data_IF_077226594816
#
_entry.id   IF_077226594816
#
_cell.length_a   1.000
_cell.length_b   1.000
_cell.length_c   1.000
_cell.angle_alpha   90.00
_cell.angle_beta   90.00
_cell.angle_gamma   90.00
#
_symmetry.space_group_name_H-M   'P 1'
#
loop_
_entity.id
_entity.type
_entity.pdbx_description
1 polymer ?
#
# COMPACT_ATOMS: atom_id res chain seq x y z
N UNK A 1 -41.27 26.02 19.43
CA UNK A 1 -41.36 26.22 18.82
C UNK A 1 -40.30 26.25 17.54
N UNK A 2 -40.91 26.34 17.06
CA UNK A 2 -40.80 26.60 17.01
C UNK A 2 -39.99 27.45 15.84
N UNK A 3 -39.97 27.42 15.70
CA UNK A 3 -40.09 28.12 15.31
C UNK A 3 -39.14 28.32 14.43
N UNK A 4 -38.68 28.14 14.02
CA UNK A 4 -38.24 27.47 14.10
C UNK A 4 -38.08 28.29 12.54
N UNK A 5 -38.26 28.23 12.24
CA UNK A 5 -37.83 28.18 11.49
C UNK A 5 -37.91 28.40 10.46
N UNK A 6 -37.90 29.18 10.25
CA UNK A 6 -37.89 30.00 9.71
C UNK A 6 -36.88 30.55 8.90
N UNK A 7 -36.66 30.21 8.96
CA UNK A 7 -35.96 30.91 8.88
C UNK A 7 -35.75 30.62 7.67
N UNK A 8 -35.19 30.39 7.44
CA UNK A 8 -35.22 29.97 6.71
C UNK A 8 -35.38 30.78 5.21
N UNK A 9 -35.29 30.69 5.46
CA UNK A 9 -35.55 31.29 4.12
C UNK A 9 -35.08 32.17 3.59
N UNK A 10 -34.93 32.23 4.18
CA UNK A 10 -34.54 33.28 3.56
C UNK A 10 -33.87 33.08 2.44
N UNK A 11 -32.95 32.82 3.17
CA UNK A 11 -32.41 32.64 2.25
C UNK A 11 -32.17 32.50 0.85
N UNK A 12 -32.62 32.61 0.61
CA UNK A 12 -32.83 32.62 -0.36
C UNK A 12 -32.14 33.36 -1.15
N UNK A 13 -32.45 34.04 -1.25
CA UNK A 13 -32.07 34.54 -2.28
C UNK A 13 -31.24 34.68 -2.53
N UNK A 14 -31.06 35.11 -2.74
CA UNK A 14 -30.41 35.35 -3.21
C UNK A 14 -30.02 35.70 -3.77
N UNK A 15 -29.87 34.80 -4.35
CA UNK A 15 -29.42 34.79 -5.07
C UNK A 15 -29.36 35.30 -5.91
N UNK A 16 -29.69 35.44 -6.16
CA UNK A 16 -29.32 36.08 -7.23
C UNK A 16 -28.52 36.60 -8.05
N UNK A 17 -28.41 36.54 -7.97
CA UNK A 17 -28.14 37.02 -8.48
C UNK A 17 -26.94 37.09 -9.64
N UNK A 18 -27.01 36.97 -9.30
CA UNK A 18 -26.19 37.52 -10.28
C UNK A 18 -25.81 37.29 -11.28
N UNK A 19 -25.81 37.59 -11.68
CA UNK A 19 -25.62 37.11 -12.18
C UNK A 19 -25.02 37.54 -13.03
N UNK A 20 -25.35 37.93 -13.55
CA UNK A 20 -24.69 37.93 -14.26
C UNK A 20 -24.38 38.85 -14.80
N UNK A 21 -23.57 38.61 -15.14
CA UNK A 21 -22.77 39.07 -15.88
C UNK A 21 -22.12 39.02 -17.02
N UNK A 22 -21.56 38.73 -16.74
CA UNK A 22 -20.95 38.93 -17.12
C UNK A 22 -20.83 38.89 -18.44
N UNK A 23 -20.79 39.12 -18.98
CA UNK A 23 -20.23 39.20 -19.97
C UNK A 23 -19.64 39.54 -20.71
N UNK A 24 -19.39 39.64 -20.98
CA UNK A 24 -18.74 40.09 -21.57
C UNK A 24 -17.61 39.70 -22.39
N UNK A 25 -17.29 40.03 -21.80
CA UNK A 25 -16.37 39.58 -22.37
C UNK A 25 -15.87 39.03 -23.19
N UNK A 26 -15.78 38.84 -23.34
CA UNK A 26 -16.21 38.50 -24.54
C UNK A 26 -15.36 38.65 -25.86
N UNK A 27 -15.52 38.96 -25.80
CA UNK A 27 -14.48 39.70 -26.82
C UNK A 27 -13.60 39.52 -26.92
N UNK A 28 -13.15 39.75 -26.86
CA UNK A 28 -11.91 39.60 -27.21
C UNK A 28 -11.21 38.57 -27.30
N UNK A 29 -11.07 38.40 -26.88
CA UNK A 29 -10.97 37.23 -27.24
C UNK A 29 -10.18 36.90 -28.43
N UNK A 30 -10.20 37.07 -29.55
CA UNK A 30 -10.38 37.07 -30.45
C UNK A 30 -8.78 36.64 -30.63
N UNK A 31 -8.66 37.65 -30.55
CA UNK A 31 -7.48 37.61 -30.93
C UNK A 31 -6.16 36.72 -30.54
N UNK A 32 -6.43 36.47 -29.83
CA UNK A 32 -5.23 35.58 -30.21
C UNK A 32 -5.07 34.92 -30.30
N UNK A 33 -5.06 34.75 -31.12
CA UNK A 33 -4.76 33.47 -31.43
C UNK A 33 -3.91 33.32 -31.69
N UNK A 34 -3.67 33.30 -31.82
CA UNK A 34 -2.97 33.49 -32.41
C UNK A 34 -2.03 33.08 -32.43
N UNK A 35 -1.61 32.30 -32.08
CA UNK A 35 -1.07 31.72 -31.56
C UNK A 35 -0.56 30.69 -31.70
N UNK A 36 -0.40 30.03 -32.09
CA UNK A 36 -0.03 29.24 -32.03
C UNK A 36 0.77 28.41 -31.80
N UNK A 37 0.76 28.42 -31.16
CA UNK A 37 1.25 27.72 -31.07
C UNK A 37 2.10 26.60 -31.12
N UNK A 38 2.78 26.18 -30.65
CA UNK A 38 3.28 25.45 -30.52
C UNK A 38 3.13 23.88 -30.49
N UNK A 39 2.75 23.37 -31.33
CA UNK A 39 2.53 21.86 -31.32
C UNK A 39 4.31 21.52 -30.88
N UNK A 40 4.99 22.17 -30.67
CA UNK A 40 6.51 21.46 -30.31
C UNK A 40 6.10 21.23 -29.14
N UNK A 41 5.13 22.40 -28.22
CA UNK A 41 4.92 22.23 -26.59
C UNK A 41 4.65 21.05 -25.96
N UNK A 42 3.33 20.71 -27.16
CA UNK A 42 2.46 19.83 -26.87
C UNK A 42 3.20 18.50 -27.33
N UNK A 43 4.44 18.25 -28.22
CA UNK A 43 4.85 17.05 -28.19
C UNK A 43 5.98 16.82 -26.85
N UNK A 44 6.32 17.84 -26.45
CA UNK A 44 7.53 18.17 -25.58
C UNK A 44 7.12 17.46 -24.34
N UNK A 45 6.04 18.14 -24.16
CA UNK A 45 5.17 17.91 -22.77
C UNK A 45 4.82 16.70 -23.10
N UNK A 46 4.36 15.80 -23.60
CA UNK A 46 3.82 14.43 -23.85
C UNK A 46 5.10 13.39 -23.83
N UNK A 47 5.98 13.93 -24.08
CA UNK A 47 7.83 13.36 -24.07
C UNK A 47 8.19 13.43 -22.52
N UNK A 48 7.74 14.27 -22.13
CA UNK A 48 8.25 14.21 -20.56
C UNK A 48 6.99 13.28 -19.74
N UNK A 49 5.96 13.44 -20.09
CA UNK A 49 5.42 12.51 -19.39
C UNK A 49 4.88 11.01 -19.08
N UNK A 50 5.52 10.67 -20.86
CA UNK A 50 5.89 9.36 -21.10
C UNK A 50 7.24 8.73 -20.19
N UNK A 51 8.83 9.55 -20.20
CA UNK A 51 9.71 9.77 -19.56
C UNK A 51 9.35 9.62 -18.35
N UNK A 52 8.52 10.26 -17.93
CA UNK A 52 7.88 10.44 -16.14
C UNK A 52 7.40 8.86 -15.60
N UNK A 53 6.79 8.56 -16.53
CA UNK A 53 5.74 7.39 -16.65
C UNK A 53 6.55 6.31 -16.34
N UNK A 54 7.43 6.20 -17.05
CA UNK A 54 8.52 4.88 -17.63
C UNK A 54 9.47 4.67 -16.24
N UNK A 55 10.09 6.10 -15.48
CA UNK A 55 11.25 5.88 -14.79
C UNK A 55 10.19 5.29 -13.42
N UNK A 56 8.59 5.79 -13.42
CA UNK A 56 7.54 5.87 -12.22
C UNK A 56 7.50 4.05 -11.94
N UNK A 57 7.46 3.34 -13.22
CA UNK A 57 7.37 1.76 -13.12
C UNK A 57 8.36 0.98 -12.86
N UNK A 58 9.72 1.92 -13.57
CA UNK A 58 11.02 1.07 -12.93
C UNK A 58 11.24 1.38 -11.52
N UNK A 59 11.06 2.39 -11.00
CA UNK A 59 11.14 2.10 -9.36
C UNK A 59 10.10 1.52 -9.04
N UNK A 60 9.14 1.21 -9.50
CA UNK A 60 7.42 0.46 -9.01
C UNK A 60 8.29 -0.60 -8.65
N UNK A 61 8.78 -1.39 -10.19
CA UNK A 61 9.53 -2.79 -9.70
C UNK A 61 10.47 -2.96 -9.68
N UNK A 62 11.11 -1.78 -8.78
CA UNK A 62 12.61 -2.06 -8.81
C UNK A 62 12.06 -2.70 -6.59
N UNK A 63 11.08 -1.69 -6.18
CA UNK A 63 10.44 -2.06 -5.10
C UNK A 63 10.20 -3.22 -5.09
N UNK A 64 9.04 -3.71 -5.80
CA UNK A 64 8.67 -4.91 -5.98
C UNK A 64 9.87 -6.13 -5.47
N UNK A 65 10.73 -5.93 -6.36
CA UNK A 65 12.13 -6.35 -6.56
C UNK A 65 12.40 -7.14 -4.71
N UNK A 66 12.63 -5.53 -4.12
CA UNK A 66 13.02 -5.56 -2.71
C UNK A 66 12.10 -6.46 -1.93
N UNK A 67 11.17 -5.90 -1.88
CA UNK A 67 10.29 -6.49 -1.36
C UNK A 67 10.11 -7.86 -1.30
N UNK A 68 10.23 -8.49 -2.41
CA UNK A 68 10.35 -9.90 -2.80
C UNK A 68 11.47 -10.59 -2.26
N UNK A 69 12.30 -9.90 -2.80
CA UNK A 69 13.93 -10.36 -2.12
C UNK A 69 13.59 -10.38 -0.42
N UNK A 70 12.96 -9.28 0.51
CA UNK A 70 13.24 -9.46 1.85
C UNK A 70 11.85 -10.42 1.99
N UNK A 71 11.24 -10.64 1.61
CA UNK A 71 10.04 -11.62 1.90
C UNK A 71 10.55 -13.67 1.33
N UNK A 72 11.19 -13.79 0.97
CA UNK A 72 11.83 -14.96 0.48
C UNK A 72 13.09 -14.85 1.82
N UNK A 73 13.47 -13.75 2.32
CA UNK A 73 14.44 -14.54 3.46
C UNK A 73 13.84 -14.55 4.37
N UNK A 74 12.69 -14.07 4.84
CA UNK A 74 12.37 -14.26 5.94
C UNK A 74 11.24 -15.86 6.13
N UNK A 75 10.63 -15.67 4.82
CA UNK A 75 10.35 -17.51 4.70
C UNK A 75 11.42 -18.56 4.72
N UNK A 76 12.55 -17.75 4.10
CA UNK A 76 13.45 -19.12 4.20
C UNK A 76 14.20 -18.74 5.53
N UNK A 77 14.14 -17.77 6.44
CA UNK A 77 14.81 -18.11 7.68
C UNK A 77 13.80 -18.94 8.67
N UNK A 78 12.06 -18.66 8.36
CA UNK A 78 11.29 -19.48 9.10
C UNK A 78 11.72 -20.90 9.04
N UNK A 79 11.50 -21.10 7.76
CA UNK A 79 11.67 -22.63 7.32
C UNK A 79 12.89 -23.18 7.54
N UNK A 80 13.87 -22.87 8.11
CA UNK A 80 14.88 -23.25 8.53
C UNK A 80 14.70 -23.45 10.06
N UNK A 81 14.48 -22.57 10.53
CA UNK A 81 13.76 -23.28 12.18
C UNK A 81 12.89 -23.63 12.04
N UNK A 82 12.32 -24.25 10.94
CA UNK A 82 10.60 -25.14 11.39
C UNK A 82 10.84 -25.94 11.41
N UNK A 83 10.31 -27.09 12.44
CA UNK A 83 10.00 -28.65 12.83
C UNK A 83 9.13 -29.21 12.08
N UNK A 84 9.01 -29.19 11.14
CA UNK A 84 7.72 -29.93 10.48
C UNK A 84 7.25 -31.15 11.00
N UNK A 85 5.95 -31.48 11.92
CA UNK A 85 5.26 -32.54 12.31
C UNK A 85 5.46 -33.50 10.93
N UNK A 86 5.19 -34.83 11.85
CA UNK A 86 5.37 -36.25 10.58
C UNK A 86 4.25 -36.45 10.78
N UNK A 87 3.86 -37.28 10.10
CA UNK A 87 2.45 -38.22 10.13
C UNK A 87 0.94 -37.10 9.95
N UNK A 88 0.98 -36.06 9.33
CA UNK A 88 0.06 -34.87 8.87
C UNK A 88 -0.52 -34.75 7.63
N UNK A 89 -1.68 -34.62 7.81
CA UNK A 89 -2.12 -33.74 6.15
C UNK A 89 -1.22 -33.22 5.45
N UNK A 90 -1.40 -33.00 4.04
CA UNK A 90 -0.22 -32.37 3.75
C UNK A 90 -1.45 -31.08 3.03
N UNK A 91 -2.59 -30.74 3.21
CA UNK A 91 -3.47 -29.72 2.80
C UNK A 91 -3.13 -28.65 3.65
N UNK A 92 -2.88 -29.17 4.96
CA UNK A 92 -3.02 -28.30 5.90
C UNK A 92 -2.37 -26.69 6.12
N UNK A 93 -3.24 -25.44 6.01
CA UNK A 93 -2.83 -24.15 6.26
C UNK A 93 -2.66 -23.71 7.36
N UNK A 94 -1.84 -22.93 7.87
CA UNK A 94 -1.89 -22.34 9.11
C UNK A 94 -1.48 -20.57 8.69
N UNK A 95 -2.23 -19.58 9.02
CA UNK A 95 -1.70 -18.30 8.53
C UNK A 95 -1.74 -17.30 10.07
N UNK A 96 -0.08 -16.87 10.22
CA UNK A 96 0.44 -16.37 11.35
C UNK A 96 0.24 -14.94 10.94
N UNK A 97 0.47 -13.84 11.90
CA UNK A 97 0.79 -12.73 11.88
C UNK A 97 1.77 -12.45 12.90
N UNK A 98 3.03 -11.71 12.07
CA UNK A 98 4.12 -11.49 13.08
C UNK A 98 4.11 -10.00 12.95
N UNK A 99 4.76 -9.35 14.10
CA UNK A 99 4.69 -7.97 14.67
C UNK A 99 6.39 -7.70 14.38
N UNK A 100 6.76 -6.80 13.68
CA UNK A 100 8.76 -6.89 13.86
C UNK A 100 9.07 -5.50 13.99
N UNK A 101 9.67 -5.77 14.71
CA UNK A 101 10.65 -3.88 14.95
C UNK A 101 11.98 -4.20 14.46
N UNK A 102 12.10 -2.94 14.02
CA UNK A 102 13.06 -2.13 12.67
C UNK A 102 14.31 -2.97 12.43
N UNK A 103 14.81 -3.41 14.05
CA UNK A 103 15.93 -4.05 14.16
C UNK A 103 15.95 -5.81 13.70
N UNK A 104 14.21 -6.07 13.45
CA UNK A 104 14.58 -7.52 12.78
C UNK A 104 14.04 -8.37 13.71
N UNK A 105 13.60 -8.02 15.33
CA UNK A 105 12.87 -8.24 15.99
C UNK A 105 11.75 -8.63 16.13
N UNK A 106 11.34 -10.06 16.40
CA UNK A 106 9.96 -10.34 16.21
C UNK A 106 9.43 -9.94 17.95
N UNK A 107 8.43 -9.13 17.76
CA UNK A 107 8.00 -8.81 19.16
C UNK A 107 6.71 -9.48 19.54
N UNK A 108 5.77 -10.16 18.37
CA UNK A 108 4.45 -10.85 18.35
C UNK A 108 4.44 -11.54 17.53
N UNK A 109 3.36 -12.78 17.51
CA UNK A 109 3.62 -13.81 16.95
C UNK A 109 2.21 -14.34 17.20
N UNK A 110 0.89 -14.05 16.41
CA UNK A 110 -0.43 -14.84 16.29
C UNK A 110 -1.14 -15.18 15.34
N UNK A 111 -1.86 -16.21 15.53
CA UNK A 111 -2.45 -17.75 14.75
C UNK A 111 -3.56 -16.59 14.21
N UNK A 112 -3.45 -16.50 12.81
CA UNK A 112 -5.05 -15.75 12.34
C UNK A 112 -5.73 -17.00 11.88
N UNK A 113 -5.28 -17.72 11.33
CA UNK A 113 -6.47 -19.27 11.24
C UNK A 113 -5.66 -20.38 11.14
N UNK A 114 -6.28 -21.14 12.12
CA UNK A 114 -5.78 -22.29 12.41
C UNK A 114 -5.80 -23.20 11.15
N UNK A 115 -4.97 -24.40 11.20
CA UNK A 115 -5.14 -25.34 9.85
C UNK A 115 -6.22 -26.23 10.58
N UNK A 116 -6.44 -26.35 11.59
CA UNK A 116 -7.56 -27.72 12.28
C UNK A 116 -6.52 -28.45 13.10
N UNK A 117 -5.09 -28.39 12.81
CA UNK A 117 -4.65 -29.65 13.69
C UNK A 117 -3.59 -28.69 14.60
N UNK A 118 -3.80 -28.82 15.61
CA UNK A 118 -3.16 -28.60 16.96
C UNK A 118 -1.40 -28.45 16.63
N UNK A 119 -1.28 -29.74 16.61
CA UNK A 119 0.66 -30.23 16.24
C UNK A 119 0.75 -28.95 15.57
N UNK A 120 0.55 -29.02 14.50
CA UNK A 120 0.89 -28.31 12.99
C UNK A 120 1.27 -26.52 13.59
N UNK A 121 -0.16 -26.52 14.08
CA UNK A 121 -0.58 -24.91 14.38
C UNK A 121 0.49 -24.83 14.76
N UNK A 122 0.78 -25.62 16.46
CA UNK A 122 1.98 -25.19 17.08
C UNK A 122 3.33 -25.09 16.25
N UNK A 123 3.58 -26.10 15.85
CA UNK A 123 4.80 -26.21 15.24
C UNK A 123 5.32 -24.64 14.14
N UNK A 124 4.10 -24.21 13.65
CA UNK A 124 4.34 -23.17 12.88
C UNK A 124 4.83 -21.67 14.10
N UNK A 125 4.04 -21.86 15.36
CA UNK A 125 4.25 -21.26 16.04
C UNK A 125 5.99 -20.75 16.57
N UNK A 126 5.98 -22.25 16.66
CA UNK A 126 7.46 -22.67 17.52
C UNK A 126 8.56 -22.19 16.22
N UNK A 127 8.25 -22.57 15.20
CA UNK A 127 9.30 -21.83 14.27
C UNK A 127 9.43 -20.50 14.04
N UNK A 128 8.29 -19.59 14.13
CA UNK A 128 8.52 -18.33 14.14
C UNK A 128 9.65 -18.17 15.66
N UNK A 129 9.21 -18.52 16.50
CA UNK A 129 9.29 -18.00 17.76
C UNK A 129 11.00 -18.47 18.58
N UNK A 130 11.31 -19.87 17.70
CA UNK A 130 12.91 -19.94 17.58
C UNK A 130 13.69 -18.81 16.38
N UNK A 131 13.23 -18.33 15.64
CA UNK A 131 14.01 -17.42 14.83
C UNK A 131 14.33 -16.03 16.02
N UNK A 132 13.16 -15.62 16.69
CA UNK A 132 13.29 -14.49 17.34
C UNK A 132 13.65 -12.93 16.81
N UNK A 133 14.83 -13.25 15.56
CA UNK A 133 15.45 -11.63 15.40
C UNK A 133 15.83 -11.96 13.87
N UNK A 134 15.12 -11.11 13.02
CA UNK A 134 15.55 -11.45 11.40
C UNK A 134 16.93 -10.58 11.36
N UNK A 135 17.98 -10.74 11.16
CA UNK A 135 19.84 -10.12 10.89
C UNK A 135 19.28 -8.89 9.84
N UNK A 136 18.67 -9.43 8.56
CA UNK A 136 18.98 -8.86 7.79
C UNK A 136 17.92 -7.44 7.81
N UNK A 137 16.89 -7.13 8.50
CA UNK A 137 16.26 -5.86 8.79
C UNK A 137 16.98 -5.16 8.70
N UNK A 138 17.99 -4.85 9.26
CA UNK A 138 18.95 -3.05 9.11
C UNK A 138 19.18 -2.88 7.57
N UNK A 139 19.01 -3.71 6.69
CA UNK A 139 19.50 -3.64 5.38
C UNK A 139 17.72 -3.42 4.55
N UNK A 140 16.79 -2.89 5.76
CA UNK A 140 15.24 -2.89 4.83
C UNK A 140 15.19 -1.21 4.96
N UNK A 141 15.59 -0.48 3.79
CA UNK A 141 14.56 1.24 3.87
C UNK A 141 13.88 1.20 4.91
N UNK A 142 13.93 2.38 5.58
CA UNK A 142 13.26 2.50 6.97
C UNK A 142 11.72 2.40 6.42
N UNK A 143 11.37 3.59 5.25
CA UNK A 143 10.28 3.47 4.78
C UNK A 143 9.38 2.05 4.23
N UNK A 144 10.60 1.78 3.54
CA UNK A 144 9.69 -0.35 3.11
C UNK A 144 9.57 -0.62 4.01
N UNK A 145 9.92 -0.83 5.25
CA UNK A 145 9.56 -1.39 6.71
C UNK A 145 8.74 -1.28 7.09
N UNK A 146 8.51 0.11 7.73
CA UNK A 146 7.22 0.51 7.87
C UNK A 146 6.06 0.32 7.15
N UNK A 147 5.89 0.33 5.66
CA UNK A 147 5.08 0.10 5.13
C UNK A 147 4.68 -1.75 4.69
N UNK A 148 5.79 -2.14 5.00
CA UNK A 148 5.50 -3.69 4.59
C UNK A 148 5.85 -4.63 5.22
N UNK A 149 6.34 -4.46 6.02
CA UNK A 149 7.46 -5.48 7.17
C UNK A 149 7.32 -5.06 8.08
N UNK A 150 6.44 -3.98 8.92
CA UNK A 150 6.32 -3.95 10.63
C UNK A 150 5.46 -5.24 10.84
N UNK A 151 4.44 -5.39 10.27
CA UNK A 151 3.15 -6.31 10.52
C UNK A 151 3.28 -7.17 9.04
N UNK A 152 3.35 -8.45 9.17
CA UNK A 152 3.18 -9.51 8.19
C UNK A 152 2.74 -10.50 8.62
N UNK A 153 2.32 -11.18 7.30
CA UNK A 153 1.50 -12.72 7.52
C UNK A 153 1.63 -13.45 6.27
N UNK A 154 2.40 -14.90 7.26
CA UNK A 154 2.63 -15.84 6.86
C UNK A 154 1.53 -16.99 6.70
N UNK A 155 1.95 -17.58 5.20
CA UNK A 155 1.04 -19.05 5.32
C UNK A 155 1.76 -19.84 5.47
N UNK A 156 1.90 -20.95 6.46
CA UNK A 156 2.36 -22.11 6.57
C UNK A 156 1.70 -23.30 5.79
N UNK A 157 2.65 -24.50 5.58
CA UNK A 157 1.94 -25.27 4.30
C UNK A 157 3.06 -26.42 4.68
N UNK A 158 2.51 -27.92 5.13
CA UNK A 158 3.80 -29.01 4.94
C UNK A 158 4.17 -29.40 3.74
N UNK A 159 3.53 -29.39 2.55
CA UNK A 159 3.85 -29.57 1.50
C UNK A 159 5.18 -29.11 0.75
#
# INVERSE_FOLDING_TARGET
SQDIKKQIPTATKAIATPMEQSPQDTVYSKETNAIQTPQSNTLIESSIANLLSEESEIEMDRERQEISMYAQKIISTIESAWMKPRNIPKDLVANLRLKIRSSGRIIDVELIKSSGNIRFDNSALQAVRRVETFSFFNSIPKNLYEREFQIIAISFNPS
#
